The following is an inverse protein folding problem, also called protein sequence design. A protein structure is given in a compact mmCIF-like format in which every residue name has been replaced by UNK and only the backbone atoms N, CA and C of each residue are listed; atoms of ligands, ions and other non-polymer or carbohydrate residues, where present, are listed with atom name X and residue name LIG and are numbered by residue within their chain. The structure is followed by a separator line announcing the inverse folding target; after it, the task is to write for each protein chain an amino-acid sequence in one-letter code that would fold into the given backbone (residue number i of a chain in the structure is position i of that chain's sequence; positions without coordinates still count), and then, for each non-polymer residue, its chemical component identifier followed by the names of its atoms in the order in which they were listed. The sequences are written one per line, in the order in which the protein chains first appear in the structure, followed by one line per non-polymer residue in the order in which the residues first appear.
data_IF_214348607536
#
_entry.id   IF_214348607536
#
_cell.length_a   1.000
_cell.length_b   1.000
_cell.length_c   1.000
_cell.angle_alpha   90.00
_cell.angle_beta   90.00
_cell.angle_gamma   90.00
#
_symmetry.space_group_name_H-M   'P 1'
#
loop_
_entity.id
_entity.type
_entity.pdbx_description
1 polymer ?
#
# COMPACT_ATOMS: atom_id res chain seq x y z
N UNK A 1 -14.96 29.76 43.56
CA UNK A 1 -14.54 29.10 42.41
C UNK A 1 -14.79 27.94 42.43
N UNK A 2 -15.03 27.43 41.22
CA UNK A 2 -15.27 25.79 41.33
C UNK A 2 -13.63 24.46 41.50
N UNK A 3 -13.87 23.90 42.15
CA UNK A 3 -12.78 22.80 42.26
C UNK A 3 -12.48 22.43 40.68
N UNK A 4 -13.91 21.99 40.06
CA UNK A 4 -13.76 21.20 38.90
C UNK A 4 -14.54 21.80 37.69
N UNK A 5 -13.84 21.68 36.47
CA UNK A 5 -14.93 22.47 35.48
C UNK A 5 -14.84 21.56 34.01
N UNK A 6 -15.77 21.00 33.51
CA UNK A 6 -15.48 20.22 32.32
C UNK A 6 -16.35 21.28 30.98
N UNK A 7 -15.09 21.41 30.51
CA UNK A 7 -15.48 22.02 28.67
C UNK A 7 -16.38 21.16 28.06
N UNK A 8 -16.80 22.04 27.05
CA UNK A 8 -17.43 21.47 25.84
C UNK A 8 -17.07 20.50 24.85
N UNK A 9 -15.72 20.47 25.12
CA UNK A 9 -14.61 19.21 24.36
C UNK A 9 -14.52 17.87 25.59
N UNK A 10 -15.51 17.69 26.59
CA UNK A 10 -15.20 16.78 27.76
C UNK A 10 -13.90 17.42 28.23
N UNK A 11 -12.95 17.96 28.09
CA UNK A 11 -12.11 18.64 28.60
C UNK A 11 -11.99 18.65 30.49
N UNK A 12 -11.56 18.43 31.39
CA UNK A 12 -11.49 18.61 32.36
C UNK A 12 -10.41 19.41 33.52
N UNK A 13 -11.43 20.71 34.03
CA UNK A 13 -9.99 21.01 34.45
C UNK A 13 -10.16 21.00 35.76
N UNK A 14 -9.27 20.28 36.39
CA UNK A 14 -8.69 20.51 38.23
C UNK A 14 -8.48 22.05 39.15
N UNK A 15 -8.85 22.35 39.64
CA UNK A 15 -8.48 23.85 40.41
C UNK A 15 -7.77 23.06 41.91
N UNK A 16 -6.40 23.72 42.07
CA UNK A 16 -6.08 23.43 43.55
C UNK A 16 -5.26 24.60 44.08
N UNK A 17 -5.14 24.95 45.11
CA UNK A 17 -4.73 25.98 45.83
C UNK A 17 -3.33 25.50 46.04
N UNK A 18 -2.37 26.21 45.59
CA UNK A 18 -0.91 26.38 45.92
C UNK A 18 0.02 27.07 46.80
N UNK A 19 0.79 26.84 47.31
CA UNK A 19 1.95 27.32 48.59
C UNK A 19 2.50 28.61 47.76
N UNK A 20 2.32 28.22 46.37
CA UNK A 20 3.51 29.47 45.09
C UNK A 20 2.36 30.66 45.16
N UNK A 21 1.30 30.82 45.37
CA UNK A 21 0.03 31.86 45.19
C UNK A 21 0.23 33.04 46.37
N UNK A 22 1.16 34.15 46.15
CA UNK A 22 1.93 34.77 47.01
C UNK A 22 1.19 36.43 47.20
N UNK A 23 0.21 36.27 46.60
CA UNK A 23 -1.15 36.87 46.31
C UNK A 23 -2.59 36.90 46.61
N UNK A 24 -2.44 35.95 47.59
CA UNK A 24 -3.81 35.03 48.27
C UNK A 24 -4.46 34.72 46.88
N UNK A 25 -4.70 34.37 45.58
CA UNK A 25 -5.16 33.81 45.01
C UNK A 25 -5.63 32.17 45.17
N UNK A 26 -6.90 32.29 45.63
CA UNK A 26 -7.32 30.80 45.90
C UNK A 26 -8.52 30.12 45.29
N UNK A 27 -9.23 28.47 45.61
CA UNK A 27 -10.08 28.43 44.35
C UNK A 27 -11.01 29.16 44.49
N UNK A 28 -11.34 29.49 45.60
CA UNK A 28 -12.56 30.46 45.94
C UNK A 28 -12.74 31.99 45.55
N UNK A 29 -11.62 32.74 46.01
CA UNK A 29 -11.10 33.97 45.14
C UNK A 29 -9.75 34.22 45.08
N UNK A 30 -9.75 34.83 44.37
CA UNK A 30 -8.20 35.71 43.35
C UNK A 30 -8.21 36.47 42.16
N UNK A 31 -7.42 36.11 41.17
CA UNK A 31 -7.28 37.05 39.80
C UNK A 31 -7.15 36.46 38.89
N UNK A 32 -7.26 34.91 38.44
CA UNK A 32 -7.12 34.25 37.48
C UNK A 32 -8.27 33.75 36.65
N UNK A 33 -9.83 33.96 36.47
CA UNK A 33 -10.60 33.70 35.79
C UNK A 33 -10.50 32.73 34.49
N UNK A 34 -9.78 32.99 33.88
CA UNK A 34 -9.88 32.16 32.46
C UNK A 34 -8.56 31.77 32.58
N UNK A 35 -8.99 29.96 31.67
CA UNK A 35 -7.63 29.50 31.00
C UNK A 35 -7.76 29.62 29.40
N UNK A 36 -7.02 30.16 28.99
CA UNK A 36 -7.05 30.06 26.92
C UNK A 36 -6.03 28.55 26.93
N UNK A 37 -6.85 27.45 26.26
CA UNK A 37 -6.39 26.40 25.44
C UNK A 37 -7.24 25.73 24.21
N UNK A 38 -5.95 24.83 23.71
CA UNK A 38 -6.26 24.78 22.20
C UNK A 38 -6.43 23.10 22.60
N UNK A 39 -7.43 22.36 22.55
CA UNK A 39 -7.62 20.92 22.27
C UNK A 39 -7.56 20.34 20.74
N UNK A 40 -6.49 19.18 20.61
CA UNK A 40 -6.50 18.62 19.56
C UNK A 40 -7.88 17.75 18.96
N UNK A 41 -8.75 18.09 18.90
CA UNK A 41 -10.02 16.76 18.42
C UNK A 41 -10.21 15.26 17.86
N UNK A 42 -8.22 15.56 17.60
CA UNK A 42 -8.16 14.27 17.08
C UNK A 42 -8.29 12.72 17.88
N UNK A 43 -7.78 13.41 19.37
CA UNK A 43 -8.77 12.23 20.37
C UNK A 43 -9.78 11.90 20.72
N UNK A 44 -11.02 12.73 20.86
CA UNK A 44 -11.76 12.75 21.37
C UNK A 44 -13.05 12.00 20.47
N UNK A 45 -12.40 11.53 19.52
CA UNK A 45 -12.99 11.13 18.10
C UNK A 45 -13.47 9.38 18.33
N UNK A 46 -12.55 9.03 19.24
CA UNK A 46 -11.81 7.29 19.34
C UNK A 46 -12.94 6.56 19.63
N UNK A 47 -14.10 7.08 20.71
CA UNK A 47 -14.35 6.46 22.09
C UNK A 47 -16.20 5.77 21.48
N UNK A 48 -16.41 6.42 20.07
CA UNK A 48 -17.89 6.15 19.68
C UNK A 48 -17.46 5.82 17.57
N UNK A 49 -16.24 5.77 17.69
CA UNK A 49 -16.25 5.37 15.83
C UNK A 49 -15.77 4.25 15.81
N UNK A 50 -15.77 3.41 16.65
CA UNK A 50 -14.63 2.06 16.58
C UNK A 50 -15.58 1.60 15.62
N UNK A 51 -16.75 0.69 15.79
CA UNK A 51 -18.01 -0.23 15.97
C UNK A 51 -18.50 0.04 14.24
N UNK A 52 -18.69 1.29 13.72
CA UNK A 52 -19.23 2.24 12.53
C UNK A 52 -17.71 1.76 11.44
N UNK A 53 -16.47 2.58 12.07
CA UNK A 53 -15.41 2.22 11.45
C UNK A 53 -15.35 0.93 11.23
N UNK A 54 -15.04 -0.03 11.95
CA UNK A 54 -14.51 -1.28 12.14
C UNK A 54 -15.66 -1.79 10.80
N UNK A 55 -17.25 -1.53 10.82
CA UNK A 55 -18.33 -2.00 10.38
C UNK A 55 -17.95 -0.87 8.17
N UNK A 56 -17.20 -0.18 8.10
CA UNK A 56 -16.91 0.77 6.49
C UNK A 56 -16.01 -0.34 6.72
N UNK A 57 -15.06 -0.72 7.47
CA UNK A 57 -13.14 -1.31 6.77
C UNK A 57 -14.18 -2.57 6.17
N UNK A 58 -15.04 -3.34 7.02
CA UNK A 58 -15.17 -4.37 6.18
C UNK A 58 -16.02 -4.20 5.09
N UNK A 59 -16.97 -3.27 4.71
CA UNK A 59 -17.60 -2.91 3.67
C UNK A 59 -16.84 -2.55 2.55
N UNK A 60 -15.82 -1.50 2.41
CA UNK A 60 -14.46 -1.44 1.83
C UNK A 60 -13.92 -2.38 1.60
N UNK A 61 -13.30 -3.50 2.05
CA UNK A 61 -12.61 -4.71 2.04
C UNK A 61 -13.62 -6.04 0.84
N UNK A 62 -14.69 -5.72 1.14
CA UNK A 62 -15.69 -6.84 0.17
C UNK A 62 -15.32 -6.09 -0.97
N UNK A 63 -15.80 -4.88 -1.28
CA UNK A 63 -15.93 -4.08 -2.50
C UNK A 63 -14.58 -3.95 -3.00
N UNK A 64 -13.45 -3.71 -2.35
CA UNK A 64 -11.71 -3.77 -2.47
C UNK A 64 -11.63 -5.48 -3.52
N UNK A 65 -12.39 -6.43 -2.60
CA UNK A 65 -12.02 -8.59 -3.48
C UNK A 65 -12.98 -8.09 -4.43
N UNK A 66 -14.41 -7.68 -4.33
CA UNK A 66 -15.02 -7.99 -5.70
C UNK A 66 -14.26 -7.08 -6.94
N UNK A 67 -13.71 -6.01 -6.94
CA UNK A 67 -12.88 -4.99 -7.86
C UNK A 67 -11.78 -5.98 -8.64
N UNK A 68 -11.27 -6.75 -7.23
CA UNK A 68 -9.81 -7.33 -7.43
C UNK A 68 -10.43 -8.54 -8.16
N UNK A 69 -11.31 -9.79 -7.58
CA UNK A 69 -12.13 -10.84 -8.71
C UNK A 69 -12.30 -9.76 -10.01
N UNK A 70 -12.95 -9.12 -10.19
CA UNK A 70 -13.63 -8.61 -12.04
C UNK A 70 -12.23 -8.01 -12.76
N UNK A 71 -11.24 -7.63 -11.77
CA UNK A 71 -9.59 -7.80 -12.29
C UNK A 71 -9.48 -8.89 -13.28
N UNK A 72 -9.33 -9.72 -12.02
CA UNK A 72 -8.66 -10.98 -12.74
C UNK A 72 -9.09 -11.31 -13.38
N UNK A 73 -10.30 -11.80 -13.67
CA UNK A 73 -11.34 -11.83 -14.74
C UNK A 73 -11.40 -11.67 -15.81
N UNK A 74 -10.98 -10.05 -16.19
CA UNK A 74 -10.49 -9.36 -17.02
C UNK A 74 -9.49 -9.46 -17.38
N UNK A 75 -8.19 -9.33 -16.65
CA UNK A 75 -7.51 -10.12 -17.37
C UNK A 75 -7.06 -11.21 -17.54
N UNK A 76 -8.20 -12.43 -17.05
CA UNK A 76 -7.87 -13.60 -18.13
C UNK A 76 -8.20 -13.97 -19.14
N UNK A 77 -9.60 -12.44 -19.13
CA UNK A 77 -10.19 -12.15 -20.79
C UNK A 77 -9.03 -11.84 -21.60
N UNK A 78 -8.79 -11.12 -21.28
CA UNK A 78 -7.76 -10.22 -21.76
C UNK A 78 -6.41 -10.97 -22.50
N UNK A 79 -5.96 -12.44 -22.04
CA UNK A 79 -5.24 -13.24 -22.64
C UNK A 79 -5.84 -13.74 -23.77
N UNK A 80 -7.25 -14.04 -23.68
CA UNK A 80 -7.48 -14.97 -24.73
C UNK A 80 -7.53 -13.39 -26.32
N UNK A 81 -7.32 -12.38 -26.34
CA UNK A 81 -6.90 -11.13 -27.09
C UNK A 81 -6.03 -10.80 -27.16
N UNK A 82 -4.56 -11.43 -26.79
CA UNK A 82 -3.15 -11.12 -27.00
C UNK A 82 -3.18 -10.92 -28.37
N UNK A 83 -3.50 -11.64 -29.02
CA UNK A 83 -3.51 -11.65 -30.64
C UNK A 83 -3.56 -10.32 -31.19
N UNK A 84 -4.48 -9.71 -31.11
CA UNK A 84 -5.24 -8.09 -31.50
C UNK A 84 -4.21 -7.27 -30.36
N UNK A 85 -4.37 -7.01 -29.35
CA UNK A 85 -3.59 -6.39 -28.52
C UNK A 85 -2.35 -6.95 -27.93
N UNK A 86 -1.33 -5.50 -28.12
CA UNK A 86 -0.20 -6.74 -27.45
C UNK A 86 -0.31 -6.36 -26.00
N UNK A 87 0.38 -7.23 -25.21
CA UNK A 87 0.16 -7.80 -24.20
C UNK A 87 0.68 -6.81 -22.48
N UNK A 88 1.86 -5.69 -23.17
CA UNK A 88 2.50 -4.53 -23.02
C UNK A 88 1.43 -3.86 -22.47
N UNK A 89 0.70 -3.42 -23.51
CA UNK A 89 -0.36 -1.99 -23.82
C UNK A 89 -1.38 -3.18 -22.71
N UNK A 90 -1.95 -3.31 -22.95
CA UNK A 90 -2.87 -4.17 -21.78
C UNK A 90 -2.23 -3.82 -20.36
N UNK A 91 -1.03 -4.51 -19.84
CA UNK A 91 -0.60 -4.56 -18.53
C UNK A 91 -0.20 -2.94 -18.17
N UNK A 92 0.12 -2.00 -18.87
CA UNK A 92 0.44 -0.83 -18.92
C UNK A 92 -1.04 0.19 -18.73
N UNK A 93 -2.32 0.04 -19.37
CA UNK A 93 -3.15 0.40 -19.09
C UNK A 93 -4.02 0.08 -18.12
N UNK A 94 -3.68 -1.37 -17.43
CA UNK A 94 -4.30 -1.46 -16.55
C UNK A 94 -4.23 -0.89 -15.35
N UNK A 95 -4.90 -0.27 -14.72
CA UNK A 95 -4.56 0.82 -13.14
C UNK A 95 -4.80 -0.41 -12.14
N UNK A 96 -5.08 -1.16 -12.18
CA UNK A 96 -4.72 -2.60 -11.45
C UNK A 96 -3.46 -2.40 -10.93
N UNK A 97 -2.43 -2.82 -12.11
CA UNK A 97 -1.44 -3.22 -11.98
C UNK A 97 -0.52 -2.13 -11.74
N UNK A 98 -0.90 -0.94 -12.00
CA UNK A 98 0.20 0.46 -12.84
C UNK A 98 0.01 1.34 -11.38
N UNK A 99 -0.99 1.21 -10.51
CA UNK A 99 -1.32 2.14 -10.05
C UNK A 99 -2.20 1.49 -8.66
N UNK A 100 -2.46 0.85 -8.16
CA UNK A 100 -3.57 -0.01 -7.80
C UNK A 100 -2.52 -0.83 -6.25
N UNK A 101 -1.55 -1.74 -7.21
CA UNK A 101 -0.54 -2.62 -6.81
C UNK A 101 0.41 -1.80 -6.08
N UNK A 102 0.95 -1.10 -6.36
CA UNK A 102 2.10 -0.59 -6.17
C UNK A 102 1.38 0.65 -4.92
N UNK A 103 0.62 0.91 -5.14
CA UNK A 103 -0.14 1.60 -3.53
C UNK A 103 -0.39 0.47 -2.20
N UNK A 104 -1.18 -0.77 -2.57
CA UNK A 104 -1.49 -1.75 -1.91
C UNK A 104 -0.08 -2.12 -1.21
N UNK A 105 0.84 -2.05 -2.36
CA UNK A 105 2.30 -2.30 -1.40
C UNK A 105 3.38 -1.77 -0.45
N UNK A 106 3.02 -0.53 -1.08
CA UNK A 106 3.20 0.62 -0.35
C UNK A 106 2.94 0.44 1.24
N UNK A 107 1.24 0.61 1.23
CA UNK A 107 0.52 0.91 2.88
C UNK A 107 0.20 -0.73 3.39
N UNK A 108 1.17 -1.50 2.74
CA UNK A 108 0.78 -3.37 3.74
C UNK A 108 1.64 -3.36 4.86
N UNK A 109 2.37 -2.52 5.23
CA UNK A 109 3.46 -2.64 6.48
C UNK A 109 2.75 -2.21 7.30
N UNK A 110 2.47 -0.65 7.16
CA UNK A 110 1.62 0.31 8.38
C UNK A 110 0.30 -0.73 8.58
N UNK A 111 -0.78 -0.83 7.58
CA UNK A 111 -1.54 -2.29 7.71
C UNK A 111 -1.52 -3.32 8.49
N UNK A 112 -0.18 -4.09 8.42
CA UNK A 112 0.17 -5.34 9.18
C UNK A 112 0.09 -4.83 10.47
N UNK A 113 0.65 -3.98 10.97
CA UNK A 113 1.30 -3.18 12.43
C UNK A 113 -0.24 -2.80 13.02
N UNK A 114 -0.98 -2.36 12.61
CA UNK A 114 -2.27 -2.02 13.33
C UNK A 114 -3.42 -3.34 13.16
N UNK A 115 -3.56 -4.17 11.82
CA UNK A 115 -4.66 -4.93 11.72
C UNK A 115 -4.19 -6.45 10.73
N UNK A 116 -3.24 -7.35 11.30
CA UNK A 116 -2.20 -8.11 10.36
C UNK A 116 -3.28 -8.93 9.96
N UNK A 117 -4.79 -9.30 10.20
CA UNK A 117 -5.67 -10.05 9.43
C UNK A 117 -6.27 -9.35 8.04
N UNK A 118 -6.41 -8.54 8.11
CA UNK A 118 -6.98 -7.47 6.78
C UNK A 118 -6.03 -7.97 6.22
N UNK A 119 -4.20 -7.05 6.82
CA UNK A 119 -2.92 -7.10 5.76
C UNK A 119 -2.81 -8.63 5.38
N UNK A 120 -3.05 -9.42 5.75
CA UNK A 120 -3.09 -10.82 5.05
C UNK A 120 -3.90 -11.56 4.08
N UNK A 121 -5.35 -10.50 4.46
CA UNK A 121 -6.52 -11.24 3.76
C UNK A 121 -5.96 -10.46 1.91
N UNK A 122 -6.13 -8.92 2.15
CA UNK A 122 -5.15 -8.10 1.01
C UNK A 122 -4.07 -8.52 0.29
N UNK A 123 -3.18 -9.34 0.81
CA UNK A 123 -2.16 -10.03 0.39
C UNK A 123 -2.37 -11.12 -0.32
N UNK A 124 -3.24 -12.11 -0.05
CA UNK A 124 -3.93 -13.03 -0.50
C UNK A 124 -4.82 -12.97 -1.56
N UNK A 125 -5.36 -12.04 -1.98
CA UNK A 125 -6.47 -10.93 -3.24
C UNK A 125 -5.28 -10.95 -4.45
N UNK A 126 -4.03 -10.12 -3.97
CA UNK A 126 -2.83 -10.07 -4.90
C UNK A 126 -2.48 -10.99 -5.33
N UNK A 127 -1.88 -11.99 -3.87
CA UNK A 127 -1.28 -13.25 -4.75
C UNK A 127 -2.38 -14.22 -6.04
N UNK A 128 -3.67 -13.63 -5.64
CA UNK A 128 -4.59 -14.50 -6.82
C UNK A 128 -4.27 -13.65 -8.15
N UNK A 129 -4.35 -12.41 -7.78
CA UNK A 129 -4.00 -11.46 -9.15
C UNK A 129 -2.84 -11.87 -9.75
N UNK A 130 -1.73 -12.18 -9.09
CA UNK A 130 -0.24 -12.08 -9.65
C UNK A 130 -0.35 -12.90 -11.01
N UNK A 131 -0.53 -14.09 -10.69
CA UNK A 131 -0.63 -15.10 -11.99
C UNK A 131 -1.15 -14.59 -13.23
N UNK A 132 -2.12 -14.06 -13.33
CA UNK A 132 -2.83 -13.66 -14.07
C UNK A 132 -1.85 -12.35 -15.26
N UNK A 133 -1.56 -11.44 -14.18
CA UNK A 133 -0.95 -10.17 -14.93
C UNK A 133 1.00 -11.12 -14.97
N UNK A 134 1.64 -11.87 -14.47
CA UNK A 134 2.84 -12.67 -14.90
C UNK A 134 2.59 -13.33 -16.50
N UNK A 135 1.44 -14.25 -16.56
CA UNK A 135 1.01 -15.07 -17.72
C UNK A 135 0.77 -14.17 -18.56
N UNK A 136 0.45 -12.80 -18.71
CA UNK A 136 0.37 -11.86 -20.05
C UNK A 136 1.53 -11.18 -19.99
N UNK A 137 2.23 -10.80 -19.09
CA UNK A 137 3.63 -10.68 -19.46
C UNK A 137 4.66 -11.75 -19.59
N UNK A 138 4.27 -12.80 -19.75
CA UNK A 138 4.89 -13.75 -20.43
C UNK A 138 4.76 -13.92 -22.19
N UNK A 139 3.36 -13.16 -22.07
CA UNK A 139 3.37 -13.27 -23.78
C UNK A 139 3.83 -12.03 -24.61
N UNK A 140 4.14 -11.34 -23.64
CA UNK A 140 4.87 -9.70 -24.33
C UNK A 140 6.51 -10.47 -24.93
N UNK A 141 7.03 -11.14 -24.10
CA UNK A 141 8.27 -11.90 -24.48
C UNK A 141 8.56 -12.90 -25.76
N UNK A 142 7.40 -13.16 -26.53
CA UNK A 142 7.31 -14.23 -27.45
C UNK A 142 7.40 -13.90 -28.78
N UNK A 143 7.64 -12.16 -28.89
CA UNK A 143 7.94 -11.65 -30.10
C UNK A 143 9.28 -11.93 -30.61
N UNK A 144 9.27 -13.36 -31.09
CA UNK A 144 10.33 -13.40 -32.17
C UNK A 144 11.17 -12.23 -32.92
N UNK A 145 12.31 -11.81 -32.77
CA UNK A 145 13.68 -10.93 -33.60
C UNK A 145 12.57 -10.99 -35.27
N UNK A 146 12.97 -10.10 -36.05
CA UNK A 146 12.41 -10.19 -37.13
C UNK A 146 13.72 -11.25 -37.88
N UNK A 147 13.35 -12.21 -38.98
CA UNK A 147 14.44 -12.90 -39.51
C UNK A 147 14.58 -12.20 -40.62
N UNK A 148 16.00 -11.57 -40.29
CA UNK A 148 16.90 -11.05 -41.13
C UNK A 148 17.34 -11.42 -42.31
N UNK A 149 16.43 -11.06 -43.52
CA UNK A 149 16.71 -11.62 -44.68
C UNK A 149 18.02 -12.01 -45.01
N UNK A 150 18.97 -12.78 -44.57
CA UNK A 150 20.35 -13.29 -45.42
C UNK A 150 20.57 -14.20 -45.73
N UNK A 151 20.46 -14.24 -47.64
CA UNK A 151 20.25 -15.45 -48.38
C UNK A 151 21.66 -15.55 -48.33
N UNK A 152 21.94 -16.82 -48.23
CA UNK A 152 23.02 -17.64 -49.03
C UNK A 152 24.54 -17.76 -49.66
N UNK A 153 25.29 -18.42 -49.08
CA UNK A 153 27.07 -18.51 -50.18
C UNK A 153 27.94 -18.68 -48.66
N UNK A 154 28.09 -19.89 -48.32
CA UNK A 154 29.68 -20.72 -48.20
C UNK A 154 29.83 -22.14 -47.55
N UNK A 155 30.46 -22.90 -48.69
CA UNK A 155 30.65 -24.18 -48.23
C UNK A 155 31.88 -23.88 -47.44
N UNK A 156 32.23 -25.41 -46.16
CA UNK A 156 33.02 -26.08 -45.94
C UNK A 156 34.33 -25.66 -44.73
N UNK A 157 34.57 -26.71 -44.04
CA UNK A 157 35.57 -27.03 -43.81
C UNK A 157 35.99 -26.97 -42.37
N UNK A 158 35.95 -28.10 -41.03
CA UNK A 158 37.32 -28.40 -40.80
C UNK A 158 36.92 -28.38 -39.15
N UNK A 159 37.26 -29.73 -38.55
CA UNK A 159 37.83 -30.24 -37.24
C UNK A 159 38.85 -29.34 -36.85
N UNK A 160 38.58 -28.62 -35.44
CA UNK A 160 39.99 -29.36 -34.01
C UNK A 160 39.13 -29.04 -33.21
N UNK A 161 39.60 -30.15 -32.27
CA UNK A 161 39.27 -30.48 -30.70
C UNK A 161 40.49 -29.28 -30.11
N UNK A 162 40.61 -28.44 -29.33
CA UNK A 162 41.69 -28.73 -28.15
C UNK A 162 41.37 -28.21 -26.65
N UNK A 163 41.27 -29.04 -25.92
CA UNK A 163 41.64 -29.23 -24.36
C UNK A 163 42.83 -28.09 -24.32
N UNK A 164 43.29 -27.71 -23.03
CA UNK A 164 44.14 -26.83 -22.43
C UNK A 164 44.82 -25.42 -22.30
N UNK A 165 44.53 -25.11 -21.42
CA UNK A 165 45.63 -24.56 -20.52
C UNK A 165 45.00 -23.13 -19.78
N UNK A 166 44.89 -23.41 -18.21
CA UNK A 166 45.58 -22.59 -17.34
C UNK A 166 46.17 -21.06 -17.47
N UNK A 167 46.24 -19.88 -16.71
CA UNK A 167 46.81 -19.67 -16.44
C UNK A 167 46.88 -18.35 -15.89
N UNK A 168 46.43 -17.49 -14.69
CA UNK A 168 45.96 -16.61 -13.99
C UNK A 168 47.05 -15.48 -14.40
N UNK A 169 46.79 -13.91 -14.13
CA UNK A 169 47.76 -12.94 -14.12
C UNK A 169 46.72 -11.68 -13.51
N UNK A 170 47.21 -11.16 -12.28
CA UNK A 170 47.15 -9.46 -11.95
C UNK A 170 47.77 -8.56 -12.14
N UNK A 171 47.03 -7.36 -12.37
CA UNK A 171 47.26 -5.77 -12.17
C UNK A 171 46.45 -4.98 -11.27
#
# INVERSE_FOLDING_TARGET
GLNSVKGSDNTTFTFSTCSLSFNGTTLTRGQIPVILYYSNPVECAKVTSTKLEQHARKGALSMTSSIIRSCCNLLAMAREKAEDVSATEILSSACVVTTLLPLLMAHISPLASSDPRNAVYILNLIQDMLPHVAALNLLSGTAVPPPYLGSSGGSGNHFESNDLNNTTSQH
#
